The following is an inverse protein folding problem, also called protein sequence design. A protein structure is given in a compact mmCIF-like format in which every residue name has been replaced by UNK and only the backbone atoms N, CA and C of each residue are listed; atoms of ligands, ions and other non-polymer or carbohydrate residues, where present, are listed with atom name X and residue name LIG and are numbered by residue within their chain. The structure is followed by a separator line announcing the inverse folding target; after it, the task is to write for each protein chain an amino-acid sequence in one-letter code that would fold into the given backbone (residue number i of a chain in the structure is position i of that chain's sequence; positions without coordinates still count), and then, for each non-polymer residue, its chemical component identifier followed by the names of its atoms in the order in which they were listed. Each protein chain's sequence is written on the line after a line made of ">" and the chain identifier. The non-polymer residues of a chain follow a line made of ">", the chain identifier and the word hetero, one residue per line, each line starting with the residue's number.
data_IF_018896127618
#
_entry.id   IF_018896127618
#
_cell.length_a   1.000
_cell.length_b   1.000
_cell.length_c   1.000
_cell.angle_alpha   90.00
_cell.angle_beta   90.00
_cell.angle_gamma   90.00
#
_symmetry.space_group_name_H-M   'P 1'
#
loop_
_entity.id
_entity.type
_entity.pdbx_description
1 polymer ?
#
# COMPACT_ATOMS: atom_id res chain seq x y z
N UNK A 1 -11.69 -6.96 0.23
CA UNK A 1 -10.95 -6.18 -1.01
C UNK A 1 -11.01 -4.85 -0.98
N UNK A 2 -11.97 -4.19 0.01
CA UNK A 2 -12.30 -2.89 0.36
C UNK A 2 -11.23 -1.82 0.45
N UNK A 3 -10.55 -2.97 1.91
CA UNK A 3 -8.91 -2.76 2.35
C UNK A 3 -7.73 -1.94 1.32
N UNK A 4 -7.61 -3.27 0.46
CA UNK A 4 -6.81 -3.22 -0.31
C UNK A 4 -7.37 -2.38 -1.89
N UNK A 5 -8.29 -1.84 -2.04
CA UNK A 5 -9.16 -0.80 -2.95
C UNK A 5 -8.53 0.25 -2.33
N UNK A 6 -9.03 0.78 -1.30
CA UNK A 6 -8.54 1.72 -0.45
C UNK A 6 -6.88 2.41 -0.01
N UNK A 7 -5.97 0.94 0.00
CA UNK A 7 -4.86 1.38 -0.32
C UNK A 7 -4.45 2.09 -1.41
N UNK A 8 -5.04 1.57 -2.89
CA UNK A 8 -4.71 2.45 -4.22
C UNK A 8 -5.10 3.15 -4.54
N UNK A 9 -6.22 3.82 -3.28
CA UNK A 9 -6.82 5.16 -3.94
C UNK A 9 -5.83 6.57 -3.38
N UNK A 10 -4.62 6.76 -4.07
CA UNK A 10 -3.77 7.71 -3.87
C UNK A 10 -4.21 8.96 -4.58
N UNK A 11 -4.89 8.43 -5.82
CA UNK A 11 -5.56 9.87 -6.31
C UNK A 11 -6.46 10.69 -5.50
N UNK A 12 -6.90 10.11 -5.09
CA UNK A 12 -8.02 10.76 -4.13
C UNK A 12 -7.52 11.54 -3.06
N UNK A 13 -6.63 10.57 -2.59
CA UNK A 13 -5.96 11.41 -1.35
C UNK A 13 -5.02 12.34 -1.33
N UNK A 14 -4.62 12.53 -2.22
CA UNK A 14 -3.56 13.59 -2.89
C UNK A 14 -4.43 15.06 -2.88
N UNK A 15 -5.57 14.82 -3.96
CA UNK A 15 -6.59 15.87 -4.17
C UNK A 15 -7.41 16.28 -2.99
N UNK A 16 -7.61 15.25 -2.32
CA UNK A 16 -8.64 16.00 -1.11
C UNK A 16 -8.14 15.90 0.07
N UNK A 17 -6.90 14.93 0.66
CA UNK A 17 -6.07 15.21 1.85
C UNK A 17 -4.81 16.13 1.39
N UNK A 18 -5.06 16.08 0.52
CA UNK A 18 -3.30 16.73 0.32
C UNK A 18 -2.07 15.95 0.54
N UNK A 19 -0.69 16.45 0.64
CA UNK A 19 0.65 16.12 1.48
C UNK A 19 1.31 16.70 1.93
N UNK A 20 0.29 16.61 3.05
CA UNK A 20 2.07 17.25 4.61
C UNK A 20 2.77 16.64 4.90
N UNK A 21 4.50 17.04 4.38
CA UNK A 21 5.00 15.62 4.62
C UNK A 21 5.39 15.60 6.18
N UNK A 22 5.28 14.70 6.62
CA UNK A 22 5.40 14.29 8.25
C UNK A 22 4.41 14.11 8.95
N UNK A 23 3.00 14.46 8.17
CA UNK A 23 1.79 14.60 8.51
C UNK A 23 0.83 13.61 7.96
N UNK A 24 0.40 14.24 6.88
CA UNK A 24 -0.83 13.13 6.36
C UNK A 24 -0.42 12.67 4.96
N UNK A 25 0.77 12.58 4.81
CA UNK A 25 1.79 12.09 3.80
C UNK A 25 1.81 9.79 4.04
N UNK A 26 1.06 9.50 3.20
CA UNK A 26 1.04 8.00 3.35
C UNK A 26 2.20 8.04 2.23
N UNK A 27 2.27 6.57 2.64
CA UNK A 27 3.30 5.80 1.96
C UNK A 27 3.13 5.49 -0.20
N UNK A 28 2.25 5.39 -0.61
CA UNK A 28 2.03 6.09 -2.24
C UNK A 28 2.27 7.78 -2.26
N UNK A 29 1.48 8.31 -1.26
CA UNK A 29 2.20 10.05 -1.64
C UNK A 29 3.86 10.41 -1.44
N UNK A 30 5.14 9.59 -0.77
CA UNK A 30 5.97 9.60 -0.51
C UNK A 30 6.64 8.89 -1.78
N UNK A 31 6.20 7.92 -1.92
CA UNK A 31 6.55 7.57 -3.68
C UNK A 31 6.68 8.61 -4.64
N UNK A 32 5.36 9.20 -4.97
CA UNK A 32 5.23 10.04 -5.99
C UNK A 32 6.30 11.27 -6.16
N UNK A 33 6.37 11.76 -4.56
CA UNK A 33 6.93 13.04 -4.44
C UNK A 33 8.62 12.32 -4.50
N UNK A 34 9.01 11.25 -4.35
CA UNK A 34 10.08 10.62 -4.59
C UNK A 34 10.75 10.52 -5.44
N UNK A 35 9.98 10.45 -6.39
CA UNK A 35 10.10 10.04 -8.20
C UNK A 35 10.25 11.19 -8.84
N UNK A 36 9.85 12.20 -8.21
CA UNK A 36 10.06 13.56 -8.88
C UNK A 36 11.25 14.24 -8.24
N UNK A 37 11.87 13.43 -6.80
CA UNK A 37 13.14 14.60 -6.56
C UNK A 37 13.74 14.04 -6.12
N UNK A 38 13.71 12.29 -6.18
CA UNK A 38 15.10 11.42 -5.73
C UNK A 38 14.33 9.83 -6.01
N UNK A 39 14.87 9.56 -7.21
CA UNK A 39 14.22 7.98 -7.34
C UNK A 39 14.72 7.14 -6.71
N UNK A 40 16.14 7.18 -6.10
CA UNK A 40 16.47 5.80 -5.13
C UNK A 40 15.40 5.68 -3.90
N UNK A 41 14.88 6.98 -3.65
CA UNK A 41 14.46 6.86 -2.15
C UNK A 41 12.25 6.50 -2.70
N UNK A 42 12.26 6.92 -3.69
CA UNK A 42 10.90 6.20 -4.68
C UNK A 42 10.88 5.04 -5.10
N UNK A 43 11.99 4.50 -4.78
CA UNK A 43 12.29 2.83 -5.35
C UNK A 43 12.35 2.04 -4.16
N UNK A 44 13.15 2.48 -3.16
CA UNK A 44 13.06 1.82 -2.02
C UNK A 44 12.04 1.66 -1.33
N UNK A 45 11.10 2.91 -1.17
CA UNK A 45 9.41 2.96 -0.47
C UNK A 45 8.58 2.11 -1.74
N UNK A 46 8.82 1.75 -3.16
CA UNK A 46 7.79 0.97 -3.82
C UNK A 46 8.03 -0.59 -3.68
N UNK A 47 9.34 -0.55 -3.28
CA UNK A 47 9.68 -2.59 -3.08
C UNK A 47 9.13 -2.72 -1.55
N UNK A 48 9.30 -1.81 -0.83
CA UNK A 48 8.77 -2.01 0.85
C UNK A 48 7.03 -2.21 0.51
N UNK A 49 6.86 -1.24 0.19
CA UNK A 49 4.70 -0.80 -0.01
C UNK A 49 4.42 -2.54 -1.09
N UNK A 50 5.18 -3.20 -2.01
CA UNK A 50 5.01 -4.03 -2.69
C UNK A 50 4.93 -5.21 -2.22
N UNK A 51 5.79 -6.04 -1.73
CA UNK A 51 6.63 -6.98 -0.61
C UNK A 51 5.39 -6.72 0.51
N UNK A 52 5.06 -5.79 1.06
CA UNK A 52 3.96 -5.60 2.33
C UNK A 52 2.61 -6.16 1.79
N UNK A 53 2.32 -5.51 0.48
CA UNK A 53 0.96 -5.80 0.46
C UNK A 53 0.69 -6.93 -0.03
N UNK A 54 2.02 -7.66 -1.11
CA UNK A 54 1.85 -9.34 -1.59
C UNK A 54 1.95 -10.30 0.10
N UNK A 55 2.62 -9.87 1.41
CA UNK A 55 3.18 -10.66 2.43
C UNK A 55 1.21 -10.51 2.90
N UNK A 56 1.07 -9.20 2.51
CA UNK A 56 -0.54 -8.81 3.51
C UNK A 56 -1.53 -10.45 2.96
N UNK A 57 -1.71 -10.15 1.34
CA UNK A 57 -2.09 -10.79 0.15
C UNK A 57 -2.41 -12.19 1.05
N UNK A 58 -1.24 -12.77 0.85
CA UNK A 58 -0.53 -14.12 1.30
C UNK A 58 -1.40 -14.73 2.53
N UNK A 59 -0.84 -13.67 3.39
CA UNK A 59 -1.91 -14.20 4.42
C UNK A 59 -3.33 -14.35 4.97
N UNK A 60 -3.86 -13.30 4.46
CA UNK A 60 -5.22 -13.42 4.35
C UNK A 60 -5.65 -14.30 3.19
N UNK A 61 -4.99 -14.73 2.35
CA UNK A 61 -5.56 -15.81 1.42
C UNK A 61 -4.84 -16.98 2.32
N UNK A 62 -3.96 -17.74 2.95
CA UNK A 62 -3.75 -18.58 3.26
C UNK A 62 -4.22 -19.03 4.81
N UNK A 63 -4.72 -17.93 5.07
CA UNK A 63 -5.95 -17.82 6.30
C UNK A 63 -6.95 -17.88 6.16
N UNK A 64 -7.79 -17.42 5.31
CA UNK A 64 -8.95 -18.12 4.16
C UNK A 64 -9.29 -19.61 3.68
N UNK A 65 -7.97 -20.21 3.34
CA UNK A 65 -7.88 -21.00 2.89
C UNK A 65 -8.22 -22.11 4.39
N UNK A 66 -7.30 -21.92 5.15
CA UNK A 66 -7.65 -22.51 5.97
C UNK A 66 -8.74 -23.21 6.77
N UNK A 67 -9.54 -21.63 6.65
CA UNK A 67 -10.95 -22.24 7.13
C UNK A 67 -11.63 -23.02 6.20
N UNK A 68 -11.72 -22.88 5.06
CA UNK A 68 -12.51 -23.29 4.10
C UNK A 68 -12.28 -25.18 4.21
N UNK A 69 -11.30 -25.76 4.53
CA UNK A 69 -10.69 -26.99 4.62
C UNK A 69 -10.82 -27.24 6.08
N UNK A 70 -11.21 -26.81 7.34
CA UNK A 70 -11.82 -27.16 8.43
C UNK A 70 -13.36 -27.18 8.29
N UNK A 71 -14.30 -26.97 7.02
CA UNK A 71 -15.46 -27.32 7.06
C UNK A 71 -15.66 -27.98 6.08
N UNK A 72 -14.70 -29.19 5.40
CA UNK A 72 -15.27 -30.35 4.72
C UNK A 72 -14.78 -31.24 5.68
#
# INVERSE_FOLDING_TARGET
>A
MTWARALGEFGATIIFAGNFPGRTQTMPLAIYIGFEIELNVALTLSVILITFSFITLVIVKNLLHHRMQIEY
#
